data_IF_067480159643
#
_entry.id   IF_067480159643
#
_cell.length_a   1.000
_cell.length_b   1.000
_cell.length_c   1.000
_cell.angle_alpha   90.00
_cell.angle_beta   90.00
_cell.angle_gamma   90.00
#
_symmetry.space_group_name_H-M   'P 1'
#
loop_
_entity.id
_entity.type
_entity.pdbx_description
1 polymer ?
#
# COMPACT_ATOMS: atom_id res chain seq x y z
N UNK A 1 47.18 -19.15 19.41
CA UNK A 1 47.30 -17.68 18.15
C UNK A 1 46.48 -17.64 17.04
N UNK A 2 46.09 -19.26 16.39
CA UNK A 2 45.39 -19.09 15.24
C UNK A 2 44.16 -20.04 14.80
N UNK A 3 43.76 -20.63 16.55
CA UNK A 3 41.96 -20.68 16.28
C UNK A 3 41.36 -19.31 16.77
N UNK A 4 41.89 -18.22 17.45
CA UNK A 4 41.17 -17.05 17.77
C UNK A 4 40.53 -16.63 16.28
N UNK A 5 41.42 -16.57 15.53
CA UNK A 5 41.21 -15.84 14.23
C UNK A 5 40.29 -16.61 13.70
N UNK A 6 40.54 -17.86 13.85
CA UNK A 6 39.59 -19.07 13.36
C UNK A 6 38.06 -18.30 13.73
N UNK A 7 38.05 -18.40 14.94
CA UNK A 7 36.57 -18.08 15.90
C UNK A 7 35.97 -16.99 15.17
N UNK A 8 36.72 -15.97 15.33
CA UNK A 8 36.20 -14.88 14.86
C UNK A 8 35.72 -14.73 13.67
N UNK A 9 36.70 -15.33 12.51
CA UNK A 9 35.93 -15.43 10.93
C UNK A 9 34.66 -16.30 11.10
N UNK A 10 34.26 -17.35 12.11
CA UNK A 10 33.57 -18.31 11.83
C UNK A 10 32.19 -17.36 12.68
N UNK A 11 32.30 -16.56 13.53
CA UNK A 11 31.10 -15.47 14.08
C UNK A 11 30.97 -14.65 12.99
N UNK A 12 31.90 -14.30 12.44
CA UNK A 12 31.51 -12.95 11.11
C UNK A 12 30.60 -13.85 10.32
N UNK A 13 31.18 -15.36 9.86
CA UNK A 13 30.04 -15.34 8.70
C UNK A 13 28.59 -16.01 9.36
N UNK A 14 28.64 -17.05 10.25
CA UNK A 14 27.46 -16.91 10.70
C UNK A 14 26.31 -15.76 11.21
N UNK A 15 27.20 -14.58 11.45
CA UNK A 15 26.06 -13.26 11.79
C UNK A 15 25.71 -12.88 10.10
N UNK A 16 26.88 -12.94 9.14
CA UNK A 16 25.92 -12.45 7.29
C UNK A 16 25.26 -13.61 7.14
N UNK A 17 25.14 -14.78 7.70
CA UNK A 17 24.24 -15.81 6.77
C UNK A 17 22.80 -15.69 7.38
N UNK A 18 22.45 -14.73 7.84
CA UNK A 18 20.80 -14.63 8.25
C UNK A 18 19.98 -14.59 7.04
N UNK A 19 19.10 -15.27 7.02
CA UNK A 19 18.01 -15.54 6.17
C UNK A 19 17.16 -14.12 5.72
N UNK A 20 17.60 -13.52 4.73
CA UNK A 20 17.09 -12.30 3.78
C UNK A 20 16.04 -12.65 2.75
N UNK A 21 15.86 -13.55 2.64
CA UNK A 21 14.82 -13.76 1.44
C UNK A 21 13.59 -13.19 1.26
N UNK A 22 13.53 -12.83 2.66
CA UNK A 22 11.85 -12.16 2.89
C UNK A 22 12.23 -10.47 1.99
N UNK A 23 13.83 -9.95 2.21
CA UNK A 23 13.32 -8.60 1.63
C UNK A 23 13.75 -8.93 -0.04
N UNK A 24 13.77 -9.86 -0.69
CA UNK A 24 13.97 -10.10 -2.22
C UNK A 24 11.96 -10.39 -2.66
N UNK A 25 11.33 -10.48 -1.51
CA UNK A 25 10.10 -10.64 -2.16
C UNK A 25 9.49 -9.43 -2.51
N UNK A 26 9.57 -8.86 -4.28
CA UNK A 26 8.59 -8.12 -4.43
C UNK A 26 7.35 -8.93 -4.09
N UNK A 27 6.38 -8.08 -3.71
CA UNK A 27 4.90 -8.03 -3.70
C UNK A 27 4.52 -8.40 -4.88
N UNK A 28 4.22 -9.89 -5.08
CA UNK A 28 4.07 -10.70 -6.13
C UNK A 28 2.50 -10.73 -6.50
N UNK A 29 1.84 -9.62 -5.89
CA UNK A 29 0.56 -9.57 -5.92
C UNK A 29 0.07 -8.74 -7.07
N UNK A 30 -0.38 -8.72 -7.83
CA UNK A 30 -0.58 -7.27 -8.72
C UNK A 30 -1.74 -6.56 -7.44
N UNK A 31 -2.29 -5.59 -7.88
CA UNK A 31 -2.77 -4.87 -6.75
C UNK A 31 -4.04 -5.18 -7.22
N UNK A 32 -4.95 -5.74 -6.57
CA UNK A 32 -6.80 -6.14 -6.86
C UNK A 32 -7.08 -4.87 -8.10
N UNK A 33 -7.97 -5.48 -8.67
CA UNK A 33 -8.49 -5.05 -9.73
C UNK A 33 -9.61 -3.64 -9.22
N UNK A 34 -9.31 -2.16 -9.31
CA UNK A 34 -10.34 -1.62 -8.71
C UNK A 34 -11.52 -2.15 -8.68
N UNK A 35 -12.13 -1.85 -7.16
CA UNK A 35 -13.77 -1.97 -7.14
C UNK A 35 -14.09 -1.18 -7.84
N UNK A 36 -15.41 -0.92 -7.98
CA UNK A 36 -16.46 0.01 -8.41
C UNK A 36 -16.92 0.80 -7.04
N UNK A 37 -17.17 2.01 -7.25
CA UNK A 37 -17.87 2.61 -5.65
C UNK A 37 -18.69 4.25 -6.62
N UNK A 38 -19.40 4.18 -5.40
CA UNK A 38 -19.90 5.82 -5.65
C UNK A 38 -19.91 6.39 -4.57
N UNK A 39 -19.45 7.19 -4.54
CA UNK A 39 -19.54 8.41 -3.73
C UNK A 39 -20.69 9.33 -3.91
N UNK A 40 -21.02 10.11 -2.56
CA UNK A 40 -22.28 11.88 -2.94
C UNK A 40 -22.22 12.05 -1.42
N UNK A 41 -22.06 13.56 -1.78
CA UNK A 41 -22.05 14.62 -1.07
C UNK A 41 -23.14 15.75 -1.20
N UNK A 42 -24.15 16.17 -0.18
CA UNK A 42 -24.45 17.32 -0.24
C UNK A 42 -24.74 18.37 1.04
N UNK A 43 -24.04 19.42 1.03
CA UNK A 43 -23.42 20.37 2.15
C UNK A 43 -24.58 21.59 1.93
N UNK A 44 -25.20 22.05 3.13
CA UNK A 44 -26.20 23.36 3.28
C UNK A 44 -25.65 24.07 4.52
N UNK A 45 -25.15 25.01 4.58
CA UNK A 45 -25.09 26.11 6.35
C UNK A 45 -26.63 25.90 6.98
N UNK A 46 -27.74 25.72 6.06
CA UNK A 46 -28.66 25.65 7.26
C UNK A 46 -29.81 24.53 6.47
N UNK A 47 -30.72 23.79 7.32
CA UNK A 47 -31.70 22.95 7.49
C UNK A 47 -32.63 23.13 5.81
N UNK A 48 -32.74 22.36 5.06
CA UNK A 48 -33.64 22.06 3.65
C UNK A 48 -32.49 23.24 2.46
N UNK A 49 -31.15 23.63 2.79
CA UNK A 49 -30.11 24.39 1.79
C UNK A 49 -29.40 23.12 1.68
N UNK A 50 -29.50 23.02 0.08
CA UNK A 50 -27.54 22.24 -0.50
C UNK A 50 -26.98 23.66 -1.24
N UNK A 51 -26.35 24.10 -0.63
CA UNK A 51 -24.94 24.97 -0.97
C UNK A 51 -24.04 24.18 -2.09
N UNK A 52 -23.45 23.18 -1.66
CA UNK A 52 -22.89 22.28 -3.12
C UNK A 52 -23.25 20.55 -2.71
N UNK A 53 -22.81 20.16 -3.71
CA UNK A 53 -23.48 18.70 -4.48
C UNK A 53 -22.34 18.46 -5.37
N UNK A 54 -21.30 17.49 -4.65
CA UNK A 54 -20.48 16.52 -5.41
C UNK A 54 -21.32 15.12 -5.30
N UNK A 55 -20.75 14.68 -6.52
CA UNK A 55 -21.22 13.04 -6.79
C UNK A 55 -20.07 12.84 -7.52
N UNK A 56 -19.77 11.26 -7.41
CA UNK A 56 -18.80 10.68 -8.08
C UNK A 56 -19.16 8.85 -8.49
N UNK A 57 -19.05 8.38 -8.97
CA UNK A 57 -19.10 7.22 -9.70
C UNK A 57 -17.63 6.74 -10.92
N UNK A 58 -17.21 5.28 -9.78
CA UNK A 58 -16.55 4.56 -10.73
C UNK A 58 -16.76 3.24 -10.97
N UNK A 59 -16.43 2.71 -12.33
CA UNK A 59 -16.66 1.49 -13.04
C UNK A 59 -15.91 0.14 -12.94
N UNK A 60 -14.79 0.67 -11.88
CA UNK A 60 -13.53 -0.29 -11.28
C UNK A 60 -12.49 -0.42 -12.56
N UNK A 61 -12.84 -0.11 -13.54
CA UNK A 61 -12.04 -0.10 -14.66
C UNK A 61 -10.78 1.36 -14.89
N UNK A 62 -10.57 1.90 -14.05
CA UNK A 62 -9.82 3.53 -13.46
C UNK A 62 -10.91 4.19 -14.18
N UNK A 63 -11.93 4.54 -15.06
CA UNK A 63 -12.73 4.98 -14.95
C UNK A 63 -13.47 5.85 -14.11
N UNK A 64 -13.27 7.42 -13.52
CA UNK A 64 -14.38 8.12 -12.85
C UNK A 64 -14.95 9.42 -13.42
N UNK A 65 -16.56 9.48 -13.35
CA UNK A 65 -17.36 9.98 -13.52
C UNK A 65 -17.98 11.00 -12.90
N UNK A 66 -18.65 12.04 -12.86
CA UNK A 66 -18.98 12.46 -11.73
C UNK A 66 -19.55 14.50 -11.74
N UNK A 67 -20.06 14.88 -10.60
CA UNK A 67 -20.11 16.53 -11.05
C UNK A 67 -20.16 17.13 -9.45
N UNK A 68 -19.37 18.55 -9.78
CA UNK A 68 -18.88 19.12 -8.35
C UNK A 68 -19.00 20.30 -7.89
#
# INVERSE_FOLDING_TARGET
MAYDKLLLLLAAIALVSADVSHILEDPSTEPPPPLPYSFSYTAGRYPGHADRQHSEVSDGSGVVKGTF
#
